data_IF_096173353419
#
_entry.id   IF_096173353419
#
_cell.length_a   1.000
_cell.length_b   1.000
_cell.length_c   1.000
_cell.angle_alpha   90.00
_cell.angle_beta   90.00
_cell.angle_gamma   90.00
#
_symmetry.space_group_name_H-M   'P 1'
#
loop_
_entity.id
_entity.type
_entity.pdbx_description
1 polymer ?
#
# COMPACT_ATOMS: atom_id res chain seq x y z
N UNK A 1 23.17 -19.07 -19.86
CA UNK A 1 21.99 -18.76 -19.01
C UNK A 1 22.21 -18.88 -17.46
N UNK A 2 22.04 -17.26 -16.93
CA UNK A 2 22.31 -17.31 -15.26
C UNK A 2 21.11 -17.73 -14.90
N UNK A 3 21.58 -18.74 -13.76
CA UNK A 3 20.62 -19.00 -12.64
C UNK A 3 20.31 -18.35 -11.96
N UNK A 4 18.97 -17.31 -11.80
CA UNK A 4 18.65 -16.43 -11.01
C UNK A 4 19.28 -16.73 -9.50
N UNK A 5 18.25 -17.76 -8.67
CA UNK A 5 19.01 -17.94 -7.53
C UNK A 5 19.92 -17.84 -7.04
N UNK A 6 20.99 -18.42 -7.82
CA UNK A 6 22.91 -18.09 -7.72
C UNK A 6 22.91 -16.89 -7.38
N UNK A 7 22.31 -15.22 -7.82
CA UNK A 7 22.28 -14.32 -7.69
C UNK A 7 21.53 -13.30 -6.71
N UNK A 8 20.84 -14.44 -5.82
CA UNK A 8 20.40 -14.18 -4.92
C UNK A 8 19.19 -12.97 -4.67
N UNK A 9 18.25 -13.19 -6.08
CA UNK A 9 17.25 -12.72 -6.40
C UNK A 9 15.66 -14.15 -5.96
N UNK A 10 15.07 -13.01 -5.09
CA UNK A 10 13.85 -13.47 -4.31
C UNK A 10 12.82 -13.81 -5.31
N UNK A 11 12.34 -14.92 -5.03
CA UNK A 11 10.70 -15.11 -5.76
C UNK A 11 9.63 -14.63 -5.01
N UNK A 12 8.39 -14.14 -5.76
CA UNK A 12 7.36 -13.53 -5.15
C UNK A 12 6.42 -14.61 -4.07
N UNK A 13 6.54 -16.00 -4.05
CA UNK A 13 5.55 -16.86 -3.35
C UNK A 13 5.88 -16.88 -1.54
N UNK A 14 6.63 -15.67 -1.55
CA UNK A 14 6.34 -15.51 -0.11
C UNK A 14 5.95 -14.35 0.22
N UNK A 15 5.38 -13.77 -1.08
CA UNK A 15 4.10 -12.94 -0.39
C UNK A 15 2.83 -13.07 -0.25
N UNK A 16 2.11 -13.12 0.78
CA UNK A 16 0.86 -13.59 1.02
C UNK A 16 -0.29 -12.21 0.80
N UNK A 17 0.19 -11.06 0.83
CA UNK A 17 -1.03 -10.21 0.05
C UNK A 17 -0.14 -8.99 -0.25
N UNK A 18 -1.00 -7.83 -0.13
CA UNK A 18 -0.67 -6.64 0.15
C UNK A 18 -1.38 -5.26 1.14
N UNK A 19 -0.68 -4.53 1.11
CA UNK A 19 -1.71 -3.29 1.61
C UNK A 19 -1.44 -2.52 0.54
N UNK A 20 -2.41 -1.89 0.20
CA UNK A 20 -2.16 -0.18 -0.10
C UNK A 20 -2.78 0.93 1.06
N UNK A 21 -1.91 1.84 1.53
CA UNK A 21 -2.62 2.39 1.99
C UNK A 21 -2.57 4.43 1.21
N UNK A 22 -4.01 4.62 1.42
CA UNK A 22 -4.50 5.71 0.53
C UNK A 22 -4.03 7.60 1.43
N UNK A 23 -3.21 8.06 1.23
CA UNK A 23 -2.68 9.27 2.38
C UNK A 23 -3.91 10.09 1.71
N UNK A 24 -4.25 11.31 3.10
CA UNK A 24 -5.14 12.02 2.82
C UNK A 24 -4.46 12.99 3.70
N UNK A 25 -5.11 14.39 3.92
CA UNK A 25 -5.97 15.65 5.17
C UNK A 25 -7.02 16.16 4.93
N UNK A 26 -7.06 16.83 5.96
CA UNK A 26 -8.28 17.34 6.06
C UNK A 26 -9.70 18.04 5.17
N UNK A 27 -8.50 18.26 4.07
CA UNK A 27 -9.22 19.05 2.88
C UNK A 27 -9.46 17.59 1.39
N UNK A 28 -9.15 16.39 1.97
CA UNK A 28 -8.71 15.35 0.93
C UNK A 28 -9.37 14.37 1.49
N UNK A 29 -10.15 14.17 2.62
CA UNK A 29 -10.92 12.90 3.53
C UNK A 29 -11.81 12.41 2.74
N UNK A 30 -13.05 13.38 2.31
CA UNK A 30 -13.68 12.50 1.56
C UNK A 30 -13.62 12.36 0.13
N UNK A 31 -12.82 12.94 -0.99
CA UNK A 31 -12.12 12.04 -1.88
C UNK A 31 -11.39 10.68 -1.89
N UNK A 32 -10.65 10.81 -0.47
CA UNK A 32 -10.19 9.66 -0.24
C UNK A 32 -10.89 8.29 0.38
N UNK A 33 -11.94 8.75 0.94
CA UNK A 33 -13.15 7.82 1.47
C UNK A 33 -13.73 7.30 0.25
N UNK A 34 -14.33 8.25 -0.99
CA UNK A 34 -15.00 7.68 -1.96
C UNK A 34 -14.20 6.60 -2.80
N UNK A 35 -12.69 7.05 -3.19
CA UNK A 35 -11.80 6.15 -3.85
C UNK A 35 -11.81 4.64 -2.89
N UNK A 36 -11.43 4.74 -1.89
CA UNK A 36 -11.66 3.27 -0.75
C UNK A 36 -12.89 2.66 -1.09
N UNK A 37 -13.53 3.16 -1.26
CA UNK A 37 -15.21 2.65 -1.03
C UNK A 37 -15.70 1.75 -2.26
N UNK A 38 -15.24 2.77 -3.41
CA UNK A 38 -14.88 2.07 -4.67
C UNK A 38 -14.35 0.99 -4.91
N UNK A 39 -12.69 1.12 -4.49
CA UNK A 39 -11.87 0.29 -4.37
C UNK A 39 -12.53 -1.03 -3.98
N UNK A 40 -12.87 -1.38 -3.19
CA UNK A 40 -13.73 -2.55 -2.54
C UNK A 40 -14.97 -2.51 -2.48
N UNK A 41 -15.58 -2.23 -3.45
CA UNK A 41 -16.69 -2.41 -4.23
C UNK A 41 -16.70 -3.07 -5.62
N UNK A 42 -15.03 -2.81 -6.20
CA UNK A 42 -14.82 -3.26 -7.38
C UNK A 42 -14.03 -4.72 -6.95
N UNK A 43 -13.20 -4.72 -6.60
CA UNK A 43 -11.94 -5.30 -6.22
C UNK A 43 -12.62 -6.11 -5.37
N UNK A 44 -13.40 -5.88 -3.96
CA UNK A 44 -13.91 -7.05 -3.02
C UNK A 44 -12.36 -7.01 -2.02
N UNK A 45 -11.74 -6.20 -1.96
CA UNK A 45 -9.88 -5.64 -0.98
C UNK A 45 -11.20 -5.01 0.41
N UNK A 46 -10.28 -5.71 1.28
CA UNK A 46 -10.83 -5.09 2.37
C UNK A 46 -10.14 -3.54 3.00
N UNK A 47 -11.18 -2.89 3.21
CA UNK A 47 -11.08 -1.76 3.49
C UNK A 47 -10.99 -1.45 5.00
N UNK A 48 -9.89 -1.08 5.55
CA UNK A 48 -9.41 -0.60 6.88
C UNK A 48 -10.26 0.72 7.20
N UNK A 49 -9.93 0.85 8.12
CA UNK A 49 -10.73 2.65 8.91
C UNK A 49 -10.18 3.68 8.27
N UNK A 50 -10.99 4.87 8.37
CA UNK A 50 -10.32 6.25 7.96
C UNK A 50 -10.07 6.81 8.77
N UNK A 51 -8.71 6.92 9.26
CA UNK A 51 -8.13 7.50 10.44
C UNK A 51 -7.48 8.78 9.87
N UNK A 52 -8.12 9.69 10.63
CA UNK A 52 -8.83 11.23 10.73
C UNK A 52 -6.96 11.71 12.05
N UNK A 53 -6.54 10.96 11.80
CA UNK A 53 -4.91 11.43 12.99
C UNK A 53 -3.37 10.10 12.52
N UNK A 54 -2.43 10.44 12.98
CA UNK A 54 -1.25 9.78 12.52
C UNK A 54 -1.18 8.27 12.62
N UNK A 55 -1.24 7.21 12.15
CA UNK A 55 -1.50 5.65 12.65
C UNK A 55 -0.15 5.00 12.63
N UNK A 56 0.27 4.27 12.97
CA UNK A 56 1.60 3.65 12.32
C UNK A 56 2.81 4.50 12.13
N UNK A 57 3.76 3.70 10.66
CA UNK A 57 4.58 4.31 10.07
C UNK A 57 4.16 5.49 9.22
N UNK A 58 2.71 5.65 9.48
CA UNK A 58 2.15 6.49 8.18
C UNK A 58 2.12 7.93 8.52
N UNK A 59 2.42 9.29 7.64
CA UNK A 59 2.98 10.31 7.76
C UNK A 59 1.74 11.27 7.81
N UNK A 60 0.79 11.13 7.00
CA UNK A 60 -0.01 11.48 6.66
C UNK A 60 -1.67 10.64 7.58
N UNK A 61 -3.03 11.08 8.07
CA UNK A 61 -4.09 10.37 7.88
C UNK A 61 -3.82 9.66 6.53
N UNK A 62 -4.89 7.94 6.65
CA UNK A 62 -4.55 6.98 5.87
C UNK A 62 -5.78 5.91 6.24
N UNK A 63 -6.11 5.46 5.11
CA UNK A 63 -7.28 4.10 5.00
C UNK A 63 -6.08 3.51 4.42
N UNK A 64 -6.52 1.84 4.93
CA UNK A 64 -5.72 0.96 4.39
C UNK A 64 -6.43 -0.20 3.27
N UNK A 65 -6.37 -0.51 2.46
CA UNK A 65 -6.88 -1.27 1.07
C UNK A 65 -6.11 -2.44 1.61
N UNK A 66 -6.88 -4.15 1.98
CA UNK A 66 -5.81 -4.75 2.40
C UNK A 66 -6.31 -5.64 0.50
N UNK A 67 -5.61 -6.82 0.30
CA UNK A 67 -5.49 -7.33 -0.92
C UNK A 67 -4.63 -8.28 -1.45
N UNK A 68 -5.33 -9.49 -1.76
CA UNK A 68 -4.82 -10.44 -1.69
C UNK A 68 -3.95 -10.15 -3.45
N UNK A 69 -2.89 -11.64 -3.53
CA UNK A 69 -1.92 -10.87 -5.02
C UNK A 69 -2.65 -10.87 -6.37
N UNK A 70 -3.58 -11.56 -6.42
CA UNK A 70 -4.69 -11.13 -7.53
C UNK A 70 -5.31 -9.87 -7.91
N UNK A 71 -6.06 -9.96 -6.57
CA UNK A 71 -6.65 -8.34 -6.28
C UNK A 71 -5.49 -7.25 -6.56
N UNK A 72 -4.44 -7.08 -5.81
CA UNK A 72 -3.29 -6.32 -5.88
C UNK A 72 -2.81 -6.16 -7.14
N UNK A 73 -2.69 -6.87 -8.44
CA UNK A 73 -2.35 -6.77 -9.66
C UNK A 73 -3.44 -5.82 -10.18
N UNK A 74 -4.55 -5.85 -10.22
CA UNK A 74 -5.97 -5.08 -10.29
C UNK A 74 -6.12 -3.67 -9.39
N UNK A 75 -5.98 -3.83 -8.63
CA UNK A 75 -6.02 -2.75 -7.80
C UNK A 75 -5.24 -1.68 -8.08
N UNK A 76 -3.66 -1.96 -8.20
CA UNK A 76 -2.34 -1.38 -7.86
C UNK A 76 -2.85 -0.47 -9.38
N UNK A 77 -2.62 -0.69 -10.93
CA UNK A 77 -3.34 0.43 -11.99
C UNK A 77 -3.93 0.87 -11.41
N UNK A 78 -5.96 0.50 -11.40
CA UNK A 78 -6.70 1.43 -10.87
C UNK A 78 -6.63 2.49 -9.59
N UNK A 79 -5.69 2.52 -9.08
CA UNK A 79 -5.02 3.36 -8.23
C UNK A 79 -4.70 4.73 -8.64
N UNK A 80 -3.30 3.94 -9.44
CA UNK A 80 -2.78 5.03 -10.34
C UNK A 80 -3.29 5.97 -11.18
N UNK A 81 -4.36 5.49 -11.61
CA UNK A 81 -5.14 6.18 -12.51
C UNK A 81 -6.75 6.80 -11.77
N UNK A 82 -6.78 7.01 -10.66
CA UNK A 82 -8.23 7.34 -10.08
C UNK A 82 -7.35 8.11 -9.03
N UNK A 83 -6.42 7.55 -8.32
CA UNK A 83 -6.01 8.69 -7.15
C UNK A 83 -6.19 10.24 -6.94
N UNK A 84 -6.19 10.82 -8.41
CA UNK A 84 -6.35 12.23 -8.39
C UNK A 84 -5.50 12.91 -7.20
N UNK A 85 -4.26 12.72 -7.36
CA UNK A 85 -3.11 14.04 -6.99
C UNK A 85 -3.04 13.46 -5.14
N UNK A 86 -3.49 12.15 -4.79
CA UNK A 86 -3.54 11.32 -3.26
C UNK A 86 -2.64 10.90 -3.50
N UNK A 87 -1.88 10.63 -2.69
CA UNK A 87 -0.27 9.67 -2.22
C UNK A 87 -0.77 8.49 -1.90
N UNK A 88 -0.55 6.74 -2.35
CA UNK A 88 -0.82 6.05 -2.24
C UNK A 88 0.70 5.56 -2.28
N UNK A 89 1.23 5.13 -0.64
CA UNK A 89 1.76 3.95 -0.52
C UNK A 89 1.18 2.43 -0.14
N UNK A 90 1.83 1.60 -1.14
CA UNK A 90 1.44 0.10 -0.71
C UNK A 90 2.48 -0.70 -0.46
N UNK A 91 2.46 -1.62 -0.13
CA UNK A 91 3.61 -2.90 0.33
C UNK A 91 3.31 -4.45 0.42
N UNK A 92 4.05 -5.34 -0.18
CA UNK A 92 4.01 -6.47 0.05
C UNK A 92 3.57 -6.95 1.72
N UNK A 93 2.95 -7.77 1.83
CA UNK A 93 3.33 -8.40 3.07
C UNK A 93 3.87 -10.17 2.68
N UNK A 94 5.15 -9.95 3.64
CA UNK A 94 6.22 -11.35 3.72
C UNK A 94 6.73 -11.61 4.78
N UNK A 95 5.99 -11.16 6.13
CA UNK A 95 6.15 -11.61 7.09
C UNK A 95 7.72 -10.37 8.26
N UNK A 96 8.37 -10.01 6.92
CA UNK A 96 9.52 -9.01 7.79
C UNK A 96 8.90 -7.72 7.33
N UNK A 97 7.95 -7.51 8.24
CA UNK A 97 7.58 -5.51 8.36
C UNK A 97 8.74 -4.74 7.96
N UNK A 98 10.17 -4.43 8.60
CA UNK A 98 10.57 -3.45 8.20
C UNK A 98 10.76 -3.74 6.56
N UNK A 99 11.29 -4.90 6.31
CA UNK A 99 11.72 -5.16 5.05
C UNK A 99 10.54 -4.50 4.15
N UNK A 100 9.24 -5.48 4.33
CA UNK A 100 8.17 -5.02 3.73
C UNK A 100 7.89 -3.16 3.38
N UNK A 101 8.25 -2.58 4.51
CA UNK A 101 8.03 -0.91 4.48
C UNK A 101 9.31 0.14 3.89
N UNK A 102 10.53 -0.65 4.00
CA UNK A 102 11.58 -0.08 4.14
C UNK A 102 12.06 0.06 2.38
N UNK A 103 12.56 -1.29 2.14
CA UNK A 103 12.89 -2.20 0.75
C UNK A 103 12.03 -2.38 -0.20
N UNK A 104 10.84 -2.50 -0.07
CA UNK A 104 9.83 -3.14 -1.31
C UNK A 104 8.49 -2.46 -1.14
N UNK A 105 8.95 -0.89 -0.68
CA UNK A 105 7.81 0.21 -1.08
C UNK A 105 7.21 0.20 -2.32
N UNK A 106 6.31 0.60 -2.39
CA UNK A 106 5.49 1.25 -3.62
C UNK A 106 4.91 2.42 -3.58
N UNK A 107 5.41 3.90 -3.76
CA UNK A 107 4.73 4.94 -3.80
C UNK A 107 4.20 4.90 -5.32
N UNK A 108 2.63 5.82 -5.31
CA UNK A 108 2.00 6.26 -6.07
C UNK A 108 1.75 8.19 -5.80
N UNK A 109 2.43 8.49 -7.08
CA UNK A 109 2.81 9.98 -6.51
C UNK A 109 4.00 10.47 -5.39
N UNK A 110 4.49 11.46 -4.62
CA UNK A 110 5.37 11.69 -4.32
C UNK A 110 5.84 10.81 -2.63
N UNK A 111 6.97 10.21 -3.14
CA UNK A 111 7.18 9.32 -1.80
C UNK A 111 7.24 10.46 -0.57
N UNK A 112 6.66 9.47 0.51
CA UNK A 112 6.97 10.35 1.89
C UNK A 112 8.08 9.22 2.80
N UNK A 113 8.35 10.17 3.81
CA UNK A 113 9.49 9.70 4.82
C UNK A 113 8.38 8.84 5.78
N UNK A 114 8.49 7.60 5.96
CA UNK A 114 7.70 6.67 6.91
C UNK A 114 8.51 6.73 8.55
N UNK A 115 7.45 6.48 9.79
CA UNK A 115 8.53 6.64 10.84
C UNK A 115 8.66 4.51 10.63
N UNK A 116 9.75 4.27 10.74
CA UNK A 116 10.19 2.99 10.89
C UNK A 116 10.92 2.53 11.90
N UNK A 117 11.12 3.32 13.30
CA UNK A 117 11.19 3.00 14.44
C UNK A 117 10.29 1.82 15.03
N UNK A 118 9.11 1.72 14.74
CA UNK A 118 8.16 0.75 15.21
C UNK A 118 8.44 -0.66 14.92
N UNK A 119 9.22 -0.84 13.90
CA UNK A 119 9.49 -2.22 13.59
C UNK A 119 11.11 -2.58 13.40
N UNK A 120 11.85 -1.33 14.09
CA UNK A 120 12.95 -1.41 14.23
C UNK A 120 13.37 -2.48 16.28
#
# INVERSE_FOLDING_TARGET
>A
MTDTTKIGLKETGCITGYHAHVYFDADTVEQALVLCQRAAEIFGVKMGRVHDKLVGPHPMWSCQLAADPEQFAQLLPWLALNRDGLIVFAHPETGDELADHRDHGIWLGTGLELDLSLFA
#
